data_IF_156750103776
#
_entry.id   IF_156750103776
#
_cell.length_a   1.000
_cell.length_b   1.000
_cell.length_c   1.000
_cell.angle_alpha   90.00
_cell.angle_beta   90.00
_cell.angle_gamma   90.00
#
_symmetry.space_group_name_H-M   'P 1'
#
loop_
_entity.id
_entity.type
_entity.pdbx_description
1 polymer ?
#
# COMPACT_ATOMS: atom_id res chain seq x y z
N UNK A 1 11.37 -15.58 -1.24
CA UNK A 1 10.37 -15.24 -2.46
C UNK A 1 11.01 -14.27 -3.49
N UNK A 2 12.58 -14.77 -3.56
CA UNK A 2 13.35 -13.63 -4.54
C UNK A 2 13.12 -14.05 -5.97
N UNK A 3 12.61 -14.75 -6.27
CA UNK A 3 12.91 -15.28 -7.83
C UNK A 3 11.26 -14.73 -8.57
N UNK A 4 10.13 -14.16 -7.46
CA UNK A 4 9.36 -13.38 -8.30
C UNK A 4 9.81 -12.21 -8.42
N UNK A 5 10.18 -11.17 -7.95
CA UNK A 5 11.14 -10.33 -8.07
C UNK A 5 11.93 -10.23 -9.47
N UNK A 6 13.20 -11.10 -9.33
CA UNK A 6 13.70 -11.50 -10.11
C UNK A 6 13.26 -11.73 -11.57
N UNK A 7 11.59 -12.40 -11.78
CA UNK A 7 11.17 -12.48 -13.06
C UNK A 7 10.39 -11.36 -13.61
N UNK A 8 10.34 -10.23 -12.12
CA UNK A 8 9.39 -9.24 -12.59
C UNK A 8 10.58 -8.07 -13.21
N UNK A 9 11.50 -8.20 -12.20
CA UNK A 9 12.72 -7.26 -13.09
C UNK A 9 13.59 -7.77 -14.32
N UNK A 10 13.82 -9.00 -14.55
CA UNK A 10 14.05 -9.76 -16.07
C UNK A 10 13.68 -10.12 -16.90
N UNK A 11 12.34 -10.51 -16.49
CA UNK A 11 11.59 -11.19 -17.71
C UNK A 11 10.27 -10.14 -18.04
N UNK A 12 9.25 -9.71 -17.34
CA UNK A 12 8.76 -8.34 -17.29
C UNK A 12 9.40 -7.41 -17.53
N UNK A 13 10.54 -6.78 -17.21
CA UNK A 13 10.95 -5.96 -17.21
C UNK A 13 10.59 -4.67 -17.05
N UNK A 14 9.95 -4.93 -15.31
CA UNK A 14 8.50 -3.33 -15.22
C UNK A 14 9.63 -2.49 -14.13
N UNK A 15 10.16 -1.45 -14.72
CA UNK A 15 10.68 -0.19 -14.26
C UNK A 15 10.02 -0.10 -12.98
N UNK A 16 8.73 0.28 -12.73
CA UNK A 16 7.86 0.87 -11.71
C UNK A 16 7.39 -0.50 -10.96
N UNK A 17 7.87 -1.35 -10.16
CA UNK A 17 7.28 -2.15 -9.40
C UNK A 17 7.71 -2.01 -7.91
N UNK A 18 6.77 -2.19 -7.08
CA UNK A 18 6.78 -2.31 -5.68
C UNK A 18 6.17 -3.20 -4.85
N UNK A 19 6.88 -3.79 -3.80
CA UNK A 19 6.57 -4.94 -3.35
C UNK A 19 6.90 -4.67 -2.30
N UNK A 20 5.46 -5.38 -1.08
CA UNK A 20 5.32 -5.68 0.25
C UNK A 20 4.98 -6.79 0.80
N UNK A 21 5.62 -7.57 1.08
CA UNK A 21 5.31 -9.17 1.69
C UNK A 21 4.52 -9.51 0.44
N UNK A 22 3.53 -9.82 0.63
CA UNK A 22 2.21 -10.55 -0.77
C UNK A 22 1.86 -9.25 -1.42
N UNK A 23 1.43 -8.19 -1.52
CA UNK A 23 0.99 -7.15 -2.17
C UNK A 23 2.38 -6.26 -3.33
N UNK A 24 1.78 -6.27 -4.42
CA UNK A 24 2.73 -5.92 -4.88
C UNK A 24 1.81 -4.62 -6.14
N UNK A 25 2.84 -4.02 -6.64
CA UNK A 25 2.15 -3.09 -7.48
C UNK A 25 3.09 -2.62 -8.71
N UNK A 26 2.02 -2.38 -9.94
CA UNK A 26 2.55 -2.15 -11.17
C UNK A 26 2.33 -0.80 -11.53
N UNK A 27 3.89 0.14 -11.76
CA UNK A 27 3.04 1.36 -12.38
C UNK A 27 3.77 1.40 -14.24
N UNK A 28 2.64 2.46 -14.99
CA UNK A 28 2.85 2.24 -16.00
C UNK A 28 2.11 3.54 -16.68
N UNK A 29 2.43 4.49 -17.66
CA UNK A 29 2.08 5.11 -18.55
C UNK A 29 0.95 4.53 -19.37
N UNK A 30 1.17 3.40 -19.68
CA UNK A 30 0.32 2.70 -20.73
C UNK A 30 -0.87 1.24 -20.22
N UNK A 31 -1.86 1.68 -20.18
CA UNK A 31 -2.76 0.39 -19.56
C UNK A 31 -2.76 -0.72 -20.25
N UNK A 32 -2.57 -0.71 -21.80
CA UNK A 32 -2.22 -1.80 -22.14
C UNK A 32 -0.98 -3.16 -21.76
N UNK A 33 -0.09 -2.35 -21.13
CA UNK A 33 0.55 -3.13 -20.69
C UNK A 33 0.69 -3.50 -19.48
N UNK A 34 0.18 -2.96 -18.74
CA UNK A 34 -0.71 -3.55 -17.30
C UNK A 34 -1.59 -4.81 -17.81
N UNK A 35 -2.35 -4.89 -18.29
CA UNK A 35 -3.25 -5.67 -18.82
C UNK A 35 -2.62 -7.05 -19.13
N UNK A 36 -1.36 -6.70 -20.04
CA UNK A 36 -0.80 -8.01 -20.56
C UNK A 36 0.16 -8.06 -19.31
N UNK A 37 0.30 -7.62 -18.37
CA UNK A 37 1.33 -8.40 -17.13
C UNK A 37 0.26 -9.13 -16.62
N UNK A 38 -0.91 -8.98 -16.14
CA UNK A 38 -1.93 -10.12 -15.07
C UNK A 38 -1.67 -11.17 -15.77
N UNK A 39 -1.76 -11.54 -17.07
CA UNK A 39 -2.05 -13.16 -17.50
C UNK A 39 -0.57 -13.49 -17.21
N UNK A 40 0.23 -13.15 -17.23
CA UNK A 40 1.39 -13.32 -17.16
C UNK A 40 2.24 -13.82 -15.76
N UNK A 41 1.57 -13.00 -14.73
CA UNK A 41 1.64 -13.11 -13.04
C UNK A 41 1.28 -14.19 -12.50
N UNK A 42 -0.35 -14.11 -13.52
CA UNK A 42 -1.13 -15.56 -13.15
C UNK A 42 -0.84 -16.97 -13.05
N UNK A 43 0.05 -16.87 -14.96
CA UNK A 43 0.62 -17.88 -15.06
C UNK A 43 1.93 -18.49 -14.13
N UNK A 44 2.83 -16.96 -13.31
CA UNK A 44 3.91 -17.34 -13.75
C UNK A 44 3.92 -18.19 -11.64
N UNK A 45 2.87 -17.29 -11.01
CA UNK A 45 2.37 -17.86 -9.82
C UNK A 45 1.92 -18.93 -9.51
N UNK A 46 1.08 -19.11 -10.66
CA UNK A 46 0.05 -20.63 -10.19
C UNK A 46 0.85 -22.07 -10.60
N UNK A 47 1.81 -21.82 -11.70
CA UNK A 47 3.04 -22.86 -12.48
C UNK A 47 4.10 -22.98 -11.53
N UNK A 48 4.92 -21.62 -10.86
CA UNK A 48 6.45 -21.89 -9.87
C UNK A 48 5.56 -21.90 -8.59
N UNK A 49 4.98 -20.85 -7.94
CA UNK A 49 4.67 -21.07 -6.45
C UNK A 49 3.53 -21.88 -6.38
N UNK A 50 2.78 -22.25 -7.12
CA UNK A 50 0.82 -22.82 -6.52
C UNK A 50 0.55 -21.61 -5.89
N UNK A 51 0.37 -20.56 -6.34
CA UNK A 51 -0.05 -19.90 -5.51
C UNK A 51 -1.37 -19.21 -6.79
N UNK A 52 -2.79 -19.12 -6.32
CA UNK A 52 -3.31 -18.62 -7.15
C UNK A 52 -4.11 -17.00 -6.36
N UNK A 53 -4.00 -16.20 -7.57
CA UNK A 53 -4.42 -14.80 -7.66
C UNK A 53 -6.30 -14.87 -7.51
N UNK A 54 -6.82 -14.71 -6.22
CA UNK A 54 -8.34 -13.51 -6.71
C UNK A 54 -8.45 -13.04 -7.77
N UNK A 55 -9.22 -13.01 -8.78
CA UNK A 55 -9.56 -12.11 -9.62
C UNK A 55 -10.46 -11.01 -9.28
N UNK A 56 -10.97 -11.06 -7.87
CA UNK A 56 -11.44 -9.75 -7.26
C UNK A 56 -10.31 -8.68 -6.52
N UNK A 57 -9.30 -9.36 -6.40
CA UNK A 57 -8.03 -9.27 -5.66
C UNK A 57 -6.94 -7.76 -6.65
N UNK A 58 -7.60 -7.94 -7.88
CA UNK A 58 -6.39 -7.11 -8.68
C UNK A 58 -7.17 -5.85 -9.37
N UNK A 59 -6.91 -5.10 -8.84
CA UNK A 59 -7.63 -3.94 -9.43
C UNK A 59 -6.37 -3.00 -10.07
N UNK A 60 -7.04 -1.99 -10.95
CA UNK A 60 -6.58 -1.26 -12.31
C UNK A 60 -6.76 -0.26 -12.09
N UNK A 61 -6.18 1.12 -11.67
CA UNK A 61 -6.38 2.32 -11.10
C UNK A 61 -5.85 3.16 -11.73
N UNK A 62 -6.10 4.88 -11.32
CA UNK A 62 -5.17 5.59 -11.89
C UNK A 62 -4.66 6.02 -10.28
N UNK A 63 -3.32 6.39 -10.33
CA UNK A 63 -2.82 7.25 -9.48
C UNK A 63 -3.55 8.57 -9.25
N UNK A 64 -3.93 9.28 -10.02
CA UNK A 64 -5.49 10.62 -9.74
C UNK A 64 -6.04 10.17 -8.79
N UNK A 65 -7.05 8.75 -9.51
CA UNK A 65 -8.01 8.35 -8.52
C UNK A 65 -7.84 7.93 -6.85
N UNK A 66 -6.00 7.84 -6.38
CA UNK A 66 -5.73 7.05 -5.48
C UNK A 66 -5.52 5.79 -5.58
N UNK A 67 -4.23 5.51 -5.33
CA UNK A 67 -3.80 4.10 -4.52
C UNK A 67 -3.75 3.70 -3.24
N UNK A 68 -4.73 2.87 -3.11
CA UNK A 68 -4.59 2.62 -1.80
C UNK A 68 -3.78 1.21 -1.66
N UNK A 69 -2.82 1.72 -1.18
CA UNK A 69 -1.66 0.45 -0.66
C UNK A 69 -0.71 0.41 0.69
N UNK A 70 -1.08 -0.32 1.31
CA UNK A 70 -0.49 -0.34 3.12
C UNK A 70 -1.43 0.70 4.22
N UNK A 71 -2.60 0.78 4.04
CA UNK A 71 -3.54 1.28 4.83
C UNK A 71 -3.08 3.04 4.34
N UNK A 72 -2.74 3.56 3.54
CA UNK A 72 -2.71 4.89 3.05
C UNK A 72 -3.28 4.50 1.41
N UNK A 73 -3.54 5.65 1.26
CA UNK A 73 -4.32 6.04 -0.07
C UNK A 73 -3.10 7.10 -0.32
N UNK A 74 -2.60 6.76 -2.13
CA UNK A 74 -1.49 7.88 -2.37
C UNK A 74 -2.27 8.62 -3.71
N UNK A 75 -2.22 9.57 -3.37
CA UNK A 75 -1.96 10.41 -4.56
C UNK A 75 -0.86 11.28 -5.29
N UNK A 76 -1.10 11.76 -6.32
CA UNK A 76 0.52 12.23 -7.16
C UNK A 76 0.95 13.44 -5.95
N UNK A 77 0.46 14.42 -5.38
CA UNK A 77 0.62 15.37 -4.62
C UNK A 77 0.43 15.18 -3.04
N UNK A 78 -0.52 14.24 -2.68
CA UNK A 78 -0.56 14.05 -0.91
C UNK A 78 -1.06 12.45 -1.03
N UNK A 79 -1.18 12.36 0.29
CA UNK A 79 -1.25 10.74 0.89
C UNK A 79 -2.57 11.49 1.86
N UNK A 80 -3.00 9.80 2.06
CA UNK A 80 -4.37 10.03 3.22
C UNK A 80 -5.01 8.81 3.96
N UNK A 81 -4.98 9.09 5.06
CA UNK A 81 -5.00 7.49 5.82
C UNK A 81 -6.58 7.07 5.11
N UNK A 82 -6.28 5.47 5.17
CA UNK A 82 -7.59 4.88 5.00
C UNK A 82 -8.73 4.74 6.41
N UNK A 83 -9.86 5.10 6.19
CA UNK A 83 -10.99 5.32 7.09
C UNK A 83 -10.50 4.20 8.22
N UNK A 84 -10.46 2.94 7.94
CA UNK A 84 -10.10 1.97 8.69
C UNK A 84 -9.02 1.67 9.60
N UNK A 85 -7.77 2.33 9.20
CA UNK A 85 -6.76 2.75 9.56
C UNK A 85 -6.83 3.93 10.94
N UNK A 86 -6.92 5.26 10.22
CA UNK A 86 -7.69 5.95 11.25
C UNK A 86 -8.88 5.77 12.63
N UNK A 87 -9.72 4.53 12.25
CA UNK A 87 -10.30 4.01 13.40
C UNK A 87 -9.58 3.36 14.28
N UNK A 88 -8.59 2.56 13.54
CA UNK A 88 -7.39 1.59 14.26
C UNK A 88 -6.45 2.42 15.03
N UNK A 89 -6.05 3.34 14.49
CA UNK A 89 -5.20 4.30 15.50
C UNK A 89 -6.13 4.63 16.46
N UNK A 90 -7.45 5.70 16.51
CA UNK A 90 -7.79 6.03 17.63
C UNK A 90 -8.55 5.31 18.75
N UNK A 91 -8.83 3.71 18.31
CA UNK A 91 -8.76 2.62 19.50
C UNK A 91 -7.86 2.41 19.79
N UNK A 92 -6.60 1.89 19.22
CA UNK A 92 -5.45 1.68 20.01
C UNK A 92 -4.34 2.41 20.24
N UNK A 93 -4.12 4.04 20.70
CA UNK A 93 -3.62 4.73 20.97
C UNK A 93 -3.24 4.87 22.50
N UNK A 94 -2.17 4.74 22.76
CA UNK A 94 -1.97 4.56 24.73
C UNK A 94 -0.58 5.49 24.67
N UNK A 95 0.26 6.32 25.58
CA UNK A 95 1.15 6.70 26.15
C UNK A 95 2.52 6.13 25.67
N UNK A 96 2.65 4.18 25.41
CA UNK A 96 3.52 3.33 24.72
C UNK A 96 4.17 3.94 23.43
N UNK A 97 2.94 3.55 22.71
CA UNK A 97 2.36 3.92 20.70
C UNK A 97 2.45 5.15 20.27
N UNK A 98 2.42 6.48 21.06
CA UNK A 98 2.01 7.86 20.72
C UNK A 98 3.14 8.23 19.71
N UNK A 99 4.27 8.10 20.25
CA UNK A 99 5.22 8.54 19.29
C UNK A 99 5.34 7.53 18.31
N UNK A 100 5.32 6.60 18.05
CA UNK A 100 5.27 5.66 17.10
C UNK A 100 4.14 5.91 15.95
N UNK A 101 2.73 6.32 16.46
CA UNK A 101 1.71 6.65 15.71
C UNK A 101 1.78 8.32 14.96
N UNK A 102 2.59 8.84 16.09
CA UNK A 102 2.89 10.45 14.88
C UNK A 102 3.72 10.18 14.37
N UNK A 103 5.09 9.43 14.39
CA UNK A 103 5.58 9.43 13.53
C UNK A 103 5.01 8.42 11.78
N UNK A 104 4.17 7.85 12.01
CA UNK A 104 3.52 7.23 11.40
C UNK A 104 2.44 8.44 10.32
N UNK A 105 1.60 9.31 11.03
CA UNK A 105 0.82 10.34 10.78
C UNK A 105 1.19 11.15 10.47
N UNK A 106 2.69 11.58 10.50
CA UNK A 106 3.55 12.28 9.56
C UNK A 106 3.42 12.64 8.38
N UNK A 107 3.62 11.32 7.56
CA UNK A 107 3.89 11.14 6.41
C UNK A 107 2.35 11.40 5.21
N UNK A 108 1.26 11.78 6.15
CA UNK A 108 0.19 11.96 5.62
C UNK A 108 -0.48 12.64 5.86
N UNK A 109 -1.82 13.04 5.08
CA UNK A 109 -2.41 14.27 5.51
C UNK A 109 -3.45 14.11 6.91
N UNK A 110 -3.26 14.55 7.79
CA UNK A 110 -3.13 14.09 8.80
C UNK A 110 -3.39 14.78 9.99
N UNK A 111 -3.32 16.06 9.93
CA UNK A 111 -2.64 17.03 11.15
C UNK A 111 -4.28 16.64 11.87
N UNK A 112 -5.46 16.82 11.84
CA UNK A 112 -6.54 16.98 12.59
C UNK A 112 -6.62 15.26 13.39
N UNK A 113 -6.32 14.34 12.71
CA UNK A 113 -6.31 12.98 13.63
C UNK A 113 -4.74 13.45 14.22
N UNK A 114 -3.80 14.00 14.35
CA UNK A 114 -2.40 14.09 15.23
C UNK A 114 -3.11 14.78 16.68
N UNK A 115 -4.24 15.70 16.34
CA UNK A 115 -4.48 16.30 17.40
C UNK A 115 -5.41 15.90 18.07
N UNK A 116 -6.65 14.93 17.66
CA UNK A 116 -7.37 14.37 18.53
C UNK A 116 -6.38 13.06 18.81
N UNK A 117 -5.26 12.93 18.92
CA UNK A 117 -4.59 11.44 19.12
C UNK A 117 -3.83 12.02 20.29
N UNK A 118 -3.31 13.26 20.53
CA UNK A 118 -2.32 13.76 21.73
C UNK A 118 -3.49 14.38 22.30
N UNK A 119 -4.79 14.83 22.02
CA UNK A 119 -6.10 14.83 22.73
C UNK A 119 -6.46 13.87 24.08
N UNK A 120 -6.16 12.86 23.31
CA UNK A 120 -6.68 11.34 23.74
C UNK A 120 -6.07 11.08 24.64
N UNK A 121 -4.47 11.10 24.97
CA UNK A 121 -3.73 10.78 25.72
C UNK A 121 -3.20 11.46 26.75
N UNK A 122 -3.78 12.85 27.09
CA UNK A 122 -3.38 13.94 27.49
C UNK A 122 -1.77 14.51 27.51
N UNK A 123 -1.50 15.35 28.55
CA UNK A 123 -0.15 15.90 28.58
C UNK A 123 0.33 14.14 29.23
N UNK A 124 2.03 14.27 28.48
CA UNK A 124 2.92 13.14 28.97
C UNK A 124 3.42 14.00 30.09
N UNK A 125 2.85 13.22 31.50
CA UNK A 125 3.84 13.53 32.72
C UNK A 125 5.16 12.91 32.81
#
# INVERSE_FOLDING_TARGET
MNEFDQYVKHKLKQKYYIRYADDFVFLSNNRQELLKIIPELKNYLGKKLQLTIHPEKISLTTLASGLDYLGIINFPHHRILRTKTKRRVLKRVNEKNLASYLGFLKHCDSYELQNLVINKIGPLD
#
